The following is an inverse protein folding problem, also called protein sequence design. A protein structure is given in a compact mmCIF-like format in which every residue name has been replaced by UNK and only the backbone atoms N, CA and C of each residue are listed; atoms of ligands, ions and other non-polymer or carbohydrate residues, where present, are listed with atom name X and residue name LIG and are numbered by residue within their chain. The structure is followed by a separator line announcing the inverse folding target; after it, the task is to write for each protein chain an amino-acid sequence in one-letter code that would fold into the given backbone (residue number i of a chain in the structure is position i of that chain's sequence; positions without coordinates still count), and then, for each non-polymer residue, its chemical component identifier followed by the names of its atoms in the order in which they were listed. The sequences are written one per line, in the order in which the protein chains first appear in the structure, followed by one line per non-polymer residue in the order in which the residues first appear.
data_IF_655627996112
#
_entry.id   IF_655627996112
#
_cell.length_a   1.000
_cell.length_b   1.000
_cell.length_c   1.000
_cell.angle_alpha   90.00
_cell.angle_beta   90.00
_cell.angle_gamma   90.00
#
_symmetry.space_group_name_H-M   'P 1'
#
loop_
_entity.id
_entity.type
_entity.pdbx_description
1 polymer ?
#
# COMPACT_ATOMS: atom_id res chain seq x y z
N UNK A 1 -15.86 -13.47 13.39
CA UNK A 1 -14.85 -14.67 12.73
C UNK A 1 -14.06 -13.94 13.36
N UNK A 2 -13.08 -14.65 14.09
CA UNK A 2 -11.78 -14.74 14.70
C UNK A 2 -10.56 -14.64 13.40
N UNK A 3 -9.40 -13.50 12.70
CA UNK A 3 -9.31 -13.67 11.60
C UNK A 3 -8.14 -13.77 12.07
N UNK A 4 -7.58 -14.97 11.60
CA UNK A 4 -6.51 -15.56 11.56
C UNK A 4 -5.36 -15.17 10.48
N UNK A 5 -4.37 -14.91 10.81
CA UNK A 5 -3.81 -14.18 9.78
C UNK A 5 -2.73 -15.43 9.08
N UNK A 6 -2.63 -16.29 9.92
CA UNK A 6 -1.46 -17.31 9.66
C UNK A 6 -2.41 -18.33 8.76
N UNK A 7 -3.38 -18.52 8.43
CA UNK A 7 -4.81 -19.19 7.90
C UNK A 7 -4.48 -18.83 6.81
N UNK A 8 -5.00 -17.44 6.87
CA UNK A 8 -5.25 -16.63 5.91
C UNK A 8 -4.18 -16.49 4.76
N UNK A 9 -2.63 -16.51 5.12
CA UNK A 9 -1.59 -16.25 4.99
C UNK A 9 -1.64 -18.01 3.96
N UNK A 10 -1.31 -19.59 4.75
CA UNK A 10 -1.74 -20.07 4.38
C UNK A 10 -2.29 -20.83 2.95
N UNK A 11 -3.62 -20.15 3.19
CA UNK A 11 -4.66 -20.42 2.36
C UNK A 11 -4.35 -19.47 1.07
N UNK A 12 -3.62 -18.33 0.81
CA UNK A 12 -3.45 -17.30 -0.06
C UNK A 12 -4.54 -15.89 -0.37
N UNK A 13 -5.41 -16.14 1.01
CA UNK A 13 -6.37 -15.13 0.75
C UNK A 13 -5.87 -13.32 1.32
N UNK A 14 -4.39 -13.47 1.40
CA UNK A 14 -4.23 -12.06 1.19
C UNK A 14 -3.44 -12.01 0.36
N UNK A 15 -4.64 -10.96 -0.40
CA UNK A 15 -3.97 -9.99 -1.61
C UNK A 15 -4.13 -8.62 -1.72
N UNK A 16 -2.89 -7.81 -0.91
CA UNK A 16 -2.68 -6.70 -0.98
C UNK A 16 -3.42 -5.62 -2.21
N UNK A 17 -3.17 -6.44 -3.88
CA UNK A 17 -3.70 -5.91 -4.95
C UNK A 17 -5.07 -5.53 -5.28
N UNK A 18 -5.47 -6.88 -5.07
CA UNK A 18 -7.09 -6.76 -5.13
C UNK A 18 -7.98 -5.73 -3.78
N UNK A 19 -8.22 -4.54 -4.83
CA UNK A 19 -9.09 -3.25 -3.62
C UNK A 19 -10.35 -3.26 -4.68
N UNK A 20 -10.74 -2.43 -4.30
CA UNK A 20 -12.18 -1.40 -4.66
C UNK A 20 -12.05 -0.48 -4.03
N UNK A 21 -12.63 0.59 -4.35
CA UNK A 21 -12.19 2.16 -3.83
C UNK A 21 -14.11 2.27 -3.79
N UNK A 22 -14.04 2.98 -3.22
CA UNK A 22 -15.76 3.70 -3.17
C UNK A 22 -15.67 4.74 -4.37
N UNK A 23 -16.70 4.59 -5.49
CA UNK A 23 -16.99 6.08 -6.13
C UNK A 23 -17.29 7.18 -6.31
N UNK A 24 -17.75 7.30 -4.83
CA UNK A 24 -18.15 8.25 -4.31
C UNK A 24 -16.81 9.21 -3.41
N UNK A 25 -16.22 8.54 -3.50
CA UNK A 25 -14.86 9.21 -2.72
C UNK A 25 -13.61 9.84 -3.68
N UNK A 26 -13.16 10.98 -3.06
CA UNK A 26 -12.27 12.11 -4.24
C UNK A 26 -11.47 10.81 -4.90
N UNK A 27 -11.05 9.92 -4.55
CA UNK A 27 -10.13 8.69 -5.30
C UNK A 27 -11.51 8.61 -6.63
N UNK A 28 -12.29 8.23 -6.51
CA UNK A 28 -13.40 7.45 -7.45
C UNK A 28 -13.96 9.27 -8.44
N UNK A 29 -13.82 10.13 -8.04
CA UNK A 29 -13.84 11.64 -8.67
C UNK A 29 -12.78 11.71 -9.74
N UNK A 30 -11.49 11.60 -8.97
CA UNK A 30 -10.56 11.70 -9.60
C UNK A 30 -10.36 10.65 -10.61
N UNK A 31 -10.51 9.25 -10.34
CA UNK A 31 -10.36 8.42 -11.30
C UNK A 31 -11.57 8.62 -12.84
N UNK A 32 -12.77 9.19 -12.41
CA UNK A 32 -13.75 9.20 -13.13
C UNK A 32 -13.71 10.49 -13.57
N UNK A 33 -12.78 11.49 -13.61
CA UNK A 33 -12.45 12.95 -14.21
C UNK A 33 -11.40 12.00 -15.32
N UNK A 34 -10.29 11.47 -14.79
CA UNK A 34 -8.76 11.06 -15.78
C UNK A 34 -9.64 10.44 -16.73
N UNK A 35 -10.93 9.65 -16.88
CA UNK A 35 -11.73 8.62 -18.11
C UNK A 35 -12.16 9.91 -18.79
N UNK A 36 -13.03 10.88 -18.30
CA UNK A 36 -13.47 11.52 -19.16
C UNK A 36 -12.50 12.44 -19.95
N UNK A 37 -11.37 13.20 -19.60
CA UNK A 37 -10.26 13.77 -19.82
C UNK A 37 -10.01 13.26 -21.21
N UNK A 38 -9.58 11.67 -20.81
CA UNK A 38 -9.01 11.29 -21.94
C UNK A 38 -9.67 11.02 -23.01
N UNK A 39 -11.17 10.46 -22.83
CA UNK A 39 -12.53 10.39 -23.87
C UNK A 39 -11.89 11.93 -25.07
N UNK A 40 -11.97 12.74 -23.99
CA UNK A 40 -12.53 14.20 -24.60
C UNK A 40 -10.66 14.05 -25.64
N UNK A 41 -9.46 13.70 -24.76
CA UNK A 41 -8.52 14.10 -25.66
C UNK A 41 -8.73 12.85 -26.81
N UNK A 42 -8.99 11.36 -26.80
CA UNK A 42 -9.04 10.86 -27.98
C UNK A 42 -9.89 11.28 -29.26
N UNK A 43 -10.75 11.91 -28.75
CA UNK A 43 -11.51 12.79 -29.67
C UNK A 43 -11.13 13.29 -30.75
N UNK A 44 -10.17 14.05 -30.34
CA UNK A 44 -9.01 15.42 -30.74
C UNK A 44 -7.95 14.65 -31.96
N UNK A 45 -7.77 13.07 -31.54
CA UNK A 45 -6.54 12.79 -31.67
C UNK A 45 -7.11 11.82 -33.63
N UNK A 46 -6.22 11.55 -34.07
CA UNK A 46 -6.08 10.58 -35.24
C UNK A 46 -5.50 9.40 -34.78
N UNK A 47 -5.61 8.21 -35.94
CA UNK A 47 -5.57 6.88 -35.68
C UNK A 47 -3.81 6.46 -35.09
N UNK A 48 -2.85 6.92 -35.53
CA UNK A 48 -1.30 6.88 -35.45
C UNK A 48 -1.69 7.64 -33.76
N UNK A 49 -2.01 8.79 -33.61
CA UNK A 49 -1.73 9.22 -32.54
C UNK A 49 -2.87 9.26 -31.13
N UNK A 50 -3.46 8.42 -31.66
CA UNK A 50 -4.41 7.60 -30.62
C UNK A 50 -3.82 5.60 -30.03
N UNK A 51 -2.91 5.80 -30.94
CA UNK A 51 -2.34 3.87 -30.85
C UNK A 51 -0.90 4.51 -30.09
N UNK A 52 -0.16 5.53 -29.86
CA UNK A 52 0.57 6.54 -29.35
C UNK A 52 0.06 6.71 -27.60
N UNK A 53 -0.55 7.10 -27.47
CA UNK A 53 -1.76 7.05 -26.42
C UNK A 53 -1.79 5.95 -25.73
N UNK A 54 -2.74 4.60 -26.63
CA UNK A 54 -2.81 3.94 -25.76
C UNK A 54 -1.38 3.48 -25.35
N UNK A 55 -0.02 3.75 -26.41
CA UNK A 55 1.18 2.88 -25.89
C UNK A 55 1.94 3.06 -24.38
N UNK A 56 1.35 4.96 -24.07
CA UNK A 56 1.85 5.66 -22.78
C UNK A 56 0.93 5.57 -21.91
N UNK A 57 -0.48 5.15 -21.16
CA UNK A 57 -1.24 5.06 -20.88
C UNK A 57 -0.77 4.11 -20.49
N UNK A 58 -0.65 2.21 -21.04
CA UNK A 58 0.13 1.20 -20.85
C UNK A 58 1.11 0.92 -20.08
N UNK A 59 2.30 2.07 -21.08
CA UNK A 59 3.56 1.69 -20.42
C UNK A 59 3.22 2.77 -18.64
N UNK A 60 2.46 3.72 -18.39
CA UNK A 60 2.56 4.31 -17.57
C UNK A 60 2.06 3.52 -16.17
N UNK A 61 0.65 2.50 -16.74
CA UNK A 61 -0.15 2.15 -15.78
C UNK A 61 0.89 0.85 -15.08
N UNK A 62 1.91 0.80 -16.08
CA UNK A 62 3.06 -0.82 -15.79
C UNK A 62 3.98 -0.36 -14.54
N UNK A 63 4.68 1.18 -15.23
CA UNK A 63 5.17 2.19 -14.03
C UNK A 63 4.63 2.55 -12.87
N UNK A 64 3.42 2.66 -12.68
CA UNK A 64 3.15 2.77 -11.57
C UNK A 64 2.85 1.32 -10.89
N UNK A 65 2.55 0.19 -11.59
CA UNK A 65 2.26 -1.03 -10.87
C UNK A 65 3.32 -1.43 -10.20
N UNK A 66 4.70 -1.21 -10.71
CA UNK A 66 6.13 -1.37 -10.38
C UNK A 66 6.53 -1.17 -8.96
N UNK A 67 5.89 0.44 -9.41
CA UNK A 67 6.27 1.09 -8.38
C UNK A 67 5.65 1.19 -7.14
N UNK A 68 4.05 0.91 -6.96
CA UNK A 68 3.28 0.34 -5.96
C UNK A 68 4.01 -1.24 -5.76
N UNK A 69 4.38 -2.05 -5.90
CA UNK A 69 4.96 -3.02 -5.80
C UNK A 69 6.59 -3.05 -4.87
N UNK A 70 7.14 -2.33 -5.25
CA UNK A 70 8.54 -1.89 -4.60
C UNK A 70 7.99 -0.93 -3.77
N UNK A 71 7.09 -0.52 -3.33
CA UNK A 71 6.57 0.34 -2.57
C UNK A 71 5.92 -0.54 -1.25
N UNK A 72 5.26 -1.35 -1.61
CA UNK A 72 4.57 -2.40 -0.46
C UNK A 72 5.38 -3.57 -0.03
N UNK A 73 6.33 -3.72 -1.07
CA UNK A 73 7.84 -4.61 -0.21
C UNK A 73 8.70 -3.98 0.64
N UNK A 74 9.16 -3.01 0.37
CA UNK A 74 9.69 -1.95 0.96
C UNK A 74 8.90 -1.55 2.62
N UNK A 75 7.78 -1.30 2.25
CA UNK A 75 7.04 -0.68 3.88
C UNK A 75 6.60 -1.82 4.17
N UNK A 76 6.62 -3.42 4.13
CA UNK A 76 6.39 -4.72 4.58
C UNK A 76 7.94 -4.71 5.20
N UNK A 77 9.08 -4.92 4.81
CA UNK A 77 10.03 -5.28 5.48
C UNK A 77 10.70 -4.23 6.32
N UNK A 78 10.19 -2.45 6.72
CA UNK A 78 10.17 -1.72 7.05
C UNK A 78 9.49 -1.76 8.34
N UNK A 79 8.72 -2.42 8.48
CA UNK A 79 7.19 -2.93 9.36
C UNK A 79 7.86 -4.01 10.34
N UNK A 80 8.66 -4.97 9.60
CA UNK A 80 8.47 -6.09 10.12
C UNK A 80 10.46 -5.84 11.06
N UNK A 81 11.01 -5.02 10.41
CA UNK A 81 12.16 -4.11 11.39
C UNK A 81 11.96 -3.62 12.26
N UNK A 82 10.90 -2.51 12.55
CA UNK A 82 10.29 -1.74 13.05
C UNK A 82 9.42 -2.98 14.72
N UNK A 83 9.39 -4.04 14.45
CA UNK A 83 8.26 -4.84 15.23
C UNK A 83 9.29 -5.66 16.22
N UNK A 84 10.53 -6.20 15.18
CA UNK A 84 11.74 -6.98 16.08
C UNK A 84 12.17 -5.73 16.88
N UNK A 85 12.83 -4.89 16.48
CA UNK A 85 13.08 -3.70 17.34
C UNK A 85 12.67 -3.34 18.53
N UNK A 86 11.10 -3.46 18.72
CA UNK A 86 10.37 -3.23 19.72
C UNK A 86 10.28 -4.79 20.60
N UNK A 87 10.31 -5.53 19.98
CA UNK A 87 10.21 -6.62 20.78
C UNK A 87 11.49 -7.19 21.28
N UNK A 88 12.58 -6.90 20.38
CA UNK A 88 14.26 -7.11 21.34
C UNK A 88 14.47 -6.30 22.67
N UNK A 89 14.10 -7.79 23.40
CA UNK A 89 14.09 -7.18 24.90
C UNK A 89 15.15 -7.13 25.61
N UNK A 90 16.52 -7.21 24.51
CA UNK A 90 17.36 -6.88 24.99
C UNK A 90 18.22 -5.61 25.55
N UNK A 91 18.58 -5.64 27.05
CA UNK A 91 19.09 -4.40 27.86
C UNK A 91 18.72 -3.14 27.72
N UNK A 92 17.27 -2.57 27.59
CA UNK A 92 16.72 -1.56 27.68
C UNK A 92 17.63 -0.35 28.48
N UNK A 93 18.57 0.11 27.32
CA UNK A 93 19.72 1.38 28.44
C UNK A 93 19.93 0.46 29.51
N UNK A 94 20.64 2.15 30.22
CA UNK A 94 21.76 2.02 31.31
C UNK A 94 20.39 2.32 32.46
N UNK A 95 18.84 2.75 31.89
CA UNK A 95 18.08 3.65 32.73
C UNK A 95 17.45 2.29 33.05
N UNK A 96 17.05 2.41 34.59
CA UNK A 96 16.19 1.53 34.87
C UNK A 96 14.82 2.38 35.19
N UNK A 97 13.17 1.50 35.48
CA UNK A 97 12.40 2.34 36.08
C UNK A 97 12.93 2.91 37.90
N UNK A 98 12.31 4.05 38.29
CA UNK A 98 12.09 4.21 39.66
C UNK A 98 11.36 3.22 40.18
N UNK A 99 11.59 2.30 40.44
CA UNK A 99 10.95 1.39 41.42
C UNK A 99 10.31 2.19 42.79
N UNK A 100 8.97 2.51 42.77
CA UNK A 100 8.80 3.02 44.05
C UNK A 100 9.09 2.22 45.48
N UNK A 101 10.06 2.83 46.26
CA UNK A 101 10.66 2.45 46.94
C UNK A 101 9.90 1.55 48.35
N UNK A 102 9.26 0.31 48.34
CA UNK A 102 8.78 -0.24 49.43
C UNK A 102 7.56 0.42 49.97
N UNK A 103 6.44 -0.49 49.73
CA UNK A 103 5.63 -1.45 51.04
C UNK A 103 5.82 -2.81 50.68
N UNK A 104 6.22 -3.64 51.72
CA UNK A 104 6.00 -4.26 52.30
C UNK A 104 4.85 -4.44 52.95
N UNK A 105 3.68 -5.04 52.21
CA UNK A 105 2.62 -6.41 53.61
C UNK A 105 2.36 -7.15 53.06
#
# INVERSE_FOLDING_TARGET
MTNDILKDFFYGNINPNEKQFDRNSEYGKAASGLVDEEEKLRSMLDHETSAILDKMICLQASITGMTAEEYFIDGLRTGFRLALAILDEGKNGSLTPITDGGKRL
#
